data_IF_531227189650
#
_entry.id   IF_531227189650
#
_cell.length_a   1.000
_cell.length_b   1.000
_cell.length_c   1.000
_cell.angle_alpha   90.00
_cell.angle_beta   90.00
_cell.angle_gamma   90.00
#
_symmetry.space_group_name_H-M   'P 1'
#
loop_
_entity.id
_entity.type
_entity.pdbx_description
1 polymer ?
#
# COMPACT_ATOMS: atom_id res chain seq x y z
N UNK A 1 -45.87 21.31 67.62
CA UNK A 1 -45.03 21.34 68.19
C UNK A 1 -43.62 20.40 66.98
N UNK A 2 -44.52 19.06 66.94
CA UNK A 2 -43.61 18.25 66.01
C UNK A 2 -43.55 18.42 64.62
N UNK A 3 -44.58 19.16 64.02
CA UNK A 3 -44.46 19.26 62.27
C UNK A 3 -43.42 19.68 61.61
N UNK A 4 -43.14 20.98 62.19
CA UNK A 4 -42.42 21.73 62.00
C UNK A 4 -40.76 21.00 61.92
N UNK A 5 -40.51 20.58 62.50
CA UNK A 5 -39.48 19.84 62.45
C UNK A 5 -38.97 18.87 61.50
N UNK A 6 -40.39 18.30 61.02
CA UNK A 6 -40.37 17.34 60.03
C UNK A 6 -40.00 17.47 58.72
N UNK A 7 -40.32 18.96 58.32
CA UNK A 7 -40.02 19.73 57.08
C UNK A 7 -39.13 20.26 56.75
N UNK A 8 -38.18 20.18 57.82
CA UNK A 8 -37.11 20.66 58.04
C UNK A 8 -35.44 19.77 57.73
N UNK A 9 -36.27 18.25 57.97
CA UNK A 9 -35.77 17.57 57.43
C UNK A 9 -35.60 16.57 56.12
N UNK A 10 -36.70 17.37 55.60
CA UNK A 10 -37.06 16.71 54.04
C UNK A 10 -36.41 17.94 53.17
N UNK A 11 -36.28 19.38 53.48
CA UNK A 11 -35.87 19.92 52.51
C UNK A 11 -34.07 19.72 52.66
N UNK A 12 -33.47 19.52 53.65
CA UNK A 12 -32.08 19.68 53.85
C UNK A 12 -31.68 17.83 53.00
N UNK A 13 -32.55 17.05 52.60
CA UNK A 13 -32.28 15.53 52.05
C UNK A 13 -32.62 16.00 50.55
N UNK A 14 -33.63 16.49 50.35
CA UNK A 14 -33.72 17.24 48.65
C UNK A 14 -32.93 18.17 48.24
N UNK A 15 -32.77 18.71 49.74
CA UNK A 15 -31.21 19.62 49.05
C UNK A 15 -29.40 19.16 48.25
N UNK A 16 -29.27 17.64 49.21
CA UNK A 16 -27.94 17.00 48.74
C UNK A 16 -28.67 15.85 47.44
N UNK A 17 -29.26 15.69 47.45
CA UNK A 17 -29.69 15.14 45.93
C UNK A 17 -29.81 15.71 44.64
N UNK A 18 -29.84 17.55 44.59
CA UNK A 18 -30.27 18.21 43.62
C UNK A 18 -28.99 18.60 43.26
N UNK A 19 -27.81 18.52 43.87
CA UNK A 19 -26.61 19.28 43.74
C UNK A 19 -25.36 18.23 43.13
N UNK A 20 -25.33 18.02 42.09
CA UNK A 20 -23.75 17.31 41.53
C UNK A 20 -22.85 18.74 41.55
N UNK A 21 -22.43 18.78 42.54
CA UNK A 21 -20.63 19.04 42.50
C UNK A 21 -20.88 21.28 42.72
N UNK A 22 -20.92 22.05 43.61
CA UNK A 22 -20.37 23.04 43.55
C UNK A 22 -19.23 23.00 45.30
N UNK A 23 -17.59 22.79 44.81
CA UNK A 23 -17.03 23.35 46.11
C UNK A 23 -15.71 22.32 45.45
N UNK A 24 -14.59 22.95 45.28
CA UNK A 24 -14.24 24.64 45.70
C UNK A 24 -12.87 24.81 44.64
N UNK A 25 -12.28 26.27 44.98
CA UNK A 25 -11.68 27.15 44.45
C UNK A 25 -9.96 26.47 44.93
N UNK A 26 -9.13 26.10 43.72
CA UNK A 26 -7.99 26.72 43.62
C UNK A 26 -7.03 27.42 42.67
N UNK A 27 -6.69 28.02 42.67
CA UNK A 27 -5.52 28.90 41.84
C UNK A 27 -4.88 28.68 41.43
N UNK A 28 -4.60 28.27 39.78
CA UNK A 28 -4.48 27.59 38.18
C UNK A 28 -4.52 28.40 37.40
N UNK A 29 -3.50 29.32 37.11
CA UNK A 29 -2.74 29.66 36.01
C UNK A 29 -3.02 28.47 34.52
N UNK A 30 -3.74 29.42 34.04
CA UNK A 30 -4.77 29.15 32.34
C UNK A 30 -3.53 29.62 31.54
N UNK A 31 -2.72 28.18 31.40
CA UNK A 31 -1.49 27.67 30.47
C UNK A 31 -2.42 26.46 29.92
N UNK A 32 -3.89 26.63 29.04
CA UNK A 32 -4.38 25.84 27.79
C UNK A 32 -3.68 26.12 26.93
N UNK A 33 -2.36 25.97 26.52
CA UNK A 33 -1.77 25.51 24.94
C UNK A 33 -1.60 24.23 25.64
N UNK A 34 -2.45 23.30 25.51
CA UNK A 34 -2.42 21.78 25.68
C UNK A 34 -1.93 21.46 24.13
N UNK A 35 -1.06 21.81 23.87
CA UNK A 35 0.12 21.34 22.59
C UNK A 35 -1.05 19.92 22.27
N UNK A 36 -2.24 19.91 21.16
CA UNK A 36 -2.57 18.62 21.00
C UNK A 36 -1.43 17.74 19.98
N UNK A 37 -0.39 17.54 20.61
CA UNK A 37 0.47 16.61 19.98
C UNK A 37 -0.30 15.80 19.13
N UNK A 38 0.01 15.44 18.30
CA UNK A 38 -1.20 14.19 17.43
C UNK A 38 -0.47 13.02 18.26
N UNK A 39 -1.04 12.84 18.37
CA UNK A 39 -0.17 10.69 19.05
C UNK A 39 -0.38 10.32 18.10
N UNK A 40 1.10 10.01 17.70
CA UNK A 40 1.27 9.18 16.56
C UNK A 40 0.94 7.78 16.76
N UNK A 41 -0.09 7.20 17.10
CA UNK A 41 -0.42 6.24 17.40
C UNK A 41 -0.62 4.91 16.15
N UNK A 42 0.83 5.11 15.81
CA UNK A 42 1.24 3.59 14.82
C UNK A 42 0.54 2.47 15.93
N UNK A 43 -0.31 2.21 15.88
CA UNK A 43 -1.31 0.88 16.04
C UNK A 43 -0.90 -0.18 14.85
N UNK A 44 0.33 -0.43 14.74
CA UNK A 44 0.99 -1.73 13.87
C UNK A 44 0.20 -2.60 14.69
N UNK A 45 -1.28 -3.54 14.49
CA UNK A 45 -0.87 -4.58 15.02
C UNK A 45 -0.33 -6.04 13.78
N UNK A 46 0.62 -5.63 13.88
CA UNK A 46 2.13 -6.40 13.26
C UNK A 46 1.24 -7.93 13.16
N UNK A 47 1.05 -8.27 14.14
CA UNK A 47 0.55 -10.11 13.92
C UNK A 47 -1.04 -9.82 12.74
N UNK A 48 -1.54 -8.80 12.52
CA UNK A 48 -2.34 -8.78 11.33
C UNK A 48 -1.95 -8.45 10.30
N UNK A 49 -1.05 -7.38 10.10
CA UNK A 49 -0.30 -6.95 8.76
C UNK A 49 0.29 -8.24 7.99
N UNK A 50 1.68 -8.82 8.74
CA UNK A 50 2.21 -9.86 8.00
C UNK A 50 1.82 -10.49 7.10
N UNK A 51 0.50 -11.12 7.69
CA UNK A 51 -0.18 -11.91 6.73
C UNK A 51 -0.81 -11.41 5.29
N UNK A 52 -0.75 -10.53 5.23
CA UNK A 52 -1.64 -9.29 4.25
C UNK A 52 -0.46 -9.23 3.36
N UNK A 53 0.61 -9.13 4.41
CA UNK A 53 2.01 -8.97 3.38
C UNK A 53 2.36 -10.05 2.67
N UNK A 54 2.58 -10.81 3.34
CA UNK A 54 3.41 -12.14 2.50
C UNK A 54 1.83 -12.58 1.63
N UNK A 55 0.80 -12.06 1.27
CA UNK A 55 0.16 -12.31 0.69
C UNK A 55 -0.12 -11.55 -0.33
N UNK A 56 0.37 -10.54 -0.07
CA UNK A 56 0.44 -9.43 -1.56
C UNK A 56 1.68 -9.83 -1.86
N UNK A 57 2.74 -10.29 -1.61
CA UNK A 57 3.90 -10.14 -2.31
C UNK A 57 4.36 -11.67 -2.80
N UNK A 58 3.12 -12.70 -2.75
CA UNK A 58 2.82 -13.60 -3.18
C UNK A 58 2.48 -13.59 -4.28
N UNK A 59 1.57 -13.09 -4.15
CA UNK A 59 0.27 -12.39 -5.59
C UNK A 59 1.64 -11.82 -6.64
N UNK A 60 2.09 -10.56 -6.40
CA UNK A 60 2.82 -9.76 -6.88
C UNK A 60 3.94 -10.42 -7.62
N UNK A 61 5.07 -11.35 -6.86
CA UNK A 61 5.84 -12.42 -7.30
C UNK A 61 5.50 -13.26 -7.56
N UNK A 62 4.60 -13.87 -8.19
CA UNK A 62 3.94 -15.05 -9.06
C UNK A 62 3.80 -14.44 -10.08
N UNK A 63 3.42 -12.92 -10.37
CA UNK A 63 2.86 -12.43 -11.26
C UNK A 63 4.57 -12.21 -12.34
N UNK A 64 5.43 -11.88 -11.46
CA UNK A 64 6.86 -10.77 -12.22
C UNK A 64 7.70 -12.32 -12.52
N UNK A 65 7.32 -13.28 -11.40
CA UNK A 65 8.00 -14.51 -12.43
C UNK A 65 7.59 -15.02 -13.11
N UNK A 66 6.61 -14.94 -13.06
CA UNK A 66 5.78 -15.19 -14.98
C UNK A 66 6.04 -14.21 -15.72
N UNK A 67 6.17 -12.73 -15.87
CA UNK A 67 7.08 -11.80 -16.85
C UNK A 67 8.65 -12.50 -16.66
N UNK A 68 9.27 -12.93 -15.74
CA UNK A 68 10.53 -13.47 -16.13
C UNK A 68 10.69 -14.77 -16.72
N UNK A 69 9.67 -15.35 -16.90
CA UNK A 69 9.74 -16.92 -17.22
C UNK A 69 9.35 -16.80 -18.59
N UNK A 70 8.68 -15.49 -19.28
CA UNK A 70 8.65 -15.30 -20.72
C UNK A 70 10.06 -15.16 -21.34
N UNK A 71 11.36 -14.91 -20.56
CA UNK A 71 12.76 -14.62 -21.06
C UNK A 71 12.42 -13.57 -22.20
N UNK A 72 11.68 -12.61 -22.15
CA UNK A 72 11.56 -11.78 -23.58
C UNK A 72 12.72 -10.72 -23.74
N UNK A 73 13.88 -10.79 -22.82
CA UNK A 73 14.90 -9.82 -22.65
C UNK A 73 16.28 -10.86 -21.65
N UNK A 74 17.31 -10.56 -21.93
CA UNK A 74 18.21 -10.98 -20.97
C UNK A 74 18.53 -10.20 -19.77
N UNK A 75 19.05 -10.37 -17.90
CA UNK A 75 18.65 -9.89 -17.42
C UNK A 75 17.26 -9.48 -16.74
N UNK A 76 16.20 -10.05 -17.03
CA UNK A 76 15.18 -9.99 -16.40
C UNK A 76 15.16 -10.73 -14.95
N UNK A 77 16.16 -11.59 -14.49
CA UNK A 77 15.78 -11.57 -12.91
C UNK A 77 16.23 -10.19 -11.83
N UNK A 78 16.64 -8.82 -12.26
CA UNK A 78 16.73 -7.61 -11.88
C UNK A 78 15.45 -7.29 -11.32
N UNK A 79 14.48 -7.50 -12.12
CA UNK A 79 12.75 -7.37 -11.74
C UNK A 79 12.51 -7.80 -10.08
N UNK A 80 12.91 -8.94 -9.71
CA UNK A 80 12.77 -9.46 -8.21
C UNK A 80 13.05 -8.66 -7.51
N UNK A 81 14.34 -7.83 -7.28
CA UNK A 81 15.17 -7.10 -6.53
C UNK A 81 14.22 -5.76 -6.70
N UNK A 82 13.48 -5.50 -8.40
CA UNK A 82 12.97 -4.35 -8.22
C UNK A 82 11.67 -4.17 -8.05
N UNK A 83 10.79 -5.82 -8.16
CA UNK A 83 9.76 -5.95 -7.15
C UNK A 83 9.85 -5.77 -5.62
N UNK A 84 10.51 -6.00 -5.08
CA UNK A 84 10.83 -5.92 -3.20
C UNK A 84 10.93 -4.37 -3.50
N UNK A 85 11.58 -3.39 -4.19
CA UNK A 85 11.63 -1.63 -3.64
C UNK A 85 10.26 -2.09 -4.28
N UNK A 86 9.65 -1.61 -5.31
CA UNK A 86 8.70 -1.34 -5.38
C UNK A 86 7.50 -1.69 -4.52
N UNK A 87 7.34 -2.78 -3.70
CA UNK A 87 6.46 -3.13 -2.79
C UNK A 87 6.79 -2.31 -1.34
N UNK A 88 8.04 -1.84 -1.04
CA UNK A 88 8.54 -1.47 -0.08
C UNK A 88 8.25 -0.24 -0.27
N UNK A 89 8.39 0.86 -1.19
CA UNK A 89 8.08 2.44 -1.50
C UNK A 89 6.12 2.29 -1.68
N UNK A 90 5.87 1.02 -2.46
CA UNK A 90 4.08 1.46 -1.98
C UNK A 90 3.46 1.01 -0.36
N UNK A 91 4.06 0.12 0.36
CA UNK A 91 4.22 0.13 1.85
C UNK A 91 4.37 1.19 2.46
N UNK A 92 5.59 2.17 2.02
CA UNK A 92 5.73 3.11 3.09
C UNK A 92 5.06 4.76 2.43
N UNK A 93 4.55 4.63 0.82
CA UNK A 93 3.87 5.69 0.73
C UNK A 93 2.20 5.53 0.92
N UNK A 94 1.39 4.17 1.25
CA UNK A 94 0.62 3.92 1.75
C UNK A 94 0.19 4.46 3.50
N UNK A 95 1.21 4.60 3.88
CA UNK A 95 1.62 4.65 5.36
C UNK A 95 1.81 6.14 5.28
N UNK A 96 2.36 7.31 4.40
CA UNK A 96 2.09 8.52 4.75
C UNK A 96 1.55 9.17 4.13
N UNK A 97 0.26 10.17 5.33
CA UNK A 97 -0.52 10.42 5.23
C UNK A 97 -0.39 12.34 5.28
N UNK A 98 0.98 12.55 5.02
CA UNK A 98 1.38 14.01 5.21
C UNK A 98 1.05 14.53 3.72
N UNK A 99 1.21 13.99 2.62
CA UNK A 99 1.65 14.20 1.70
C UNK A 99 0.51 14.32 0.88
N UNK A 100 0.25 15.27 -0.25
CA UNK A 100 -1.52 14.80 -1.25
C UNK A 100 -0.96 13.66 -2.22
N UNK A 101 -2.21 12.90 -3.09
CA UNK A 101 -1.84 11.79 -3.69
C UNK A 101 -1.48 11.67 -4.98
N UNK A 102 -1.47 13.27 -5.77
CA UNK A 102 -0.78 13.69 -6.73
C UNK A 102 0.65 13.84 -6.59
N UNK A 103 1.79 14.28 -5.57
CA UNK A 103 3.01 13.94 -5.59
C UNK A 103 3.34 13.08 -5.57
N UNK A 104 2.69 11.97 -4.17
CA UNK A 104 3.37 10.63 -4.17
C UNK A 104 3.54 9.91 -4.93
N UNK A 105 2.36 9.57 -6.35
CA UNK A 105 2.51 9.36 -7.38
C UNK A 105 3.38 9.76 -8.70
N UNK A 106 3.76 10.99 -8.47
CA UNK A 106 4.82 11.66 -9.25
C UNK A 106 5.93 11.16 -8.14
N UNK A 107 6.13 11.09 -7.18
CA UNK A 107 7.35 10.66 -6.45
C UNK A 107 7.75 9.07 -7.01
N UNK A 108 6.91 8.33 -7.12
CA UNK A 108 7.03 6.70 -7.38
C UNK A 108 7.17 6.86 -8.93
N UNK A 109 6.43 7.30 -9.90
CA UNK A 109 7.39 7.37 -11.22
C UNK A 109 8.59 7.42 -11.51
N UNK A 110 9.29 8.63 -10.77
CA UNK A 110 10.30 9.22 -10.63
C UNK A 110 11.07 8.19 -10.26
N UNK A 111 10.97 7.62 -9.05
CA UNK A 111 11.70 6.77 -8.18
C UNK A 111 11.83 5.15 -9.28
N UNK A 112 10.60 4.91 -9.74
CA UNK A 112 10.64 4.09 -10.71
C UNK A 112 11.31 4.15 -12.06
N UNK A 113 11.52 5.32 -12.95
CA UNK A 113 11.94 5.28 -13.82
C UNK A 113 13.79 5.68 -13.42
N UNK A 114 14.12 5.89 -12.09
CA UNK A 114 15.14 6.20 -11.69
C UNK A 114 16.50 4.96 -11.73
N UNK A 115 15.37 3.65 -10.97
CA UNK A 115 15.47 2.36 -10.61
C UNK A 115 15.92 1.57 -11.75
N UNK A 116 15.10 1.73 -12.63
CA UNK A 116 15.11 1.29 -13.89
C UNK A 116 16.47 1.90 -15.09
N UNK A 117 15.96 2.95 -14.71
CA UNK A 117 17.60 3.65 -15.33
C UNK A 117 18.76 2.60 -14.90
N UNK A 118 19.01 3.17 -13.73
CA UNK A 118 20.32 2.80 -13.06
C UNK A 118 20.42 0.97 -13.27
N UNK A 119 19.37 -0.10 -12.92
CA UNK A 119 19.49 -1.33 -13.02
C UNK A 119 20.07 -1.69 -14.31
N UNK A 120 19.00 -1.14 -15.46
CA UNK A 120 19.02 -1.21 -16.65
C UNK A 120 20.76 -0.84 -17.55
N UNK A 121 21.43 0.39 -17.29
CA UNK A 121 22.81 0.79 -17.06
C UNK A 121 23.87 -0.33 -16.39
N UNK A 122 23.59 -0.74 -15.21
CA UNK A 122 24.07 -2.57 -14.87
C UNK A 122 23.97 -2.92 -15.43
N UNK A 123 22.91 -3.69 -15.96
CA UNK A 123 23.18 -5.10 -16.72
C UNK A 123 23.56 -4.89 -17.72
N UNK A 124 23.28 -4.13 -18.57
CA UNK A 124 23.75 -3.70 -19.82
C UNK A 124 25.08 -3.22 -20.51
N UNK A 125 25.72 -2.23 -19.62
CA UNK A 125 27.01 -1.48 -19.61
C UNK A 125 27.79 -1.55 -18.46
N UNK A 126 27.46 -2.35 -17.50
CA UNK A 126 28.23 -2.21 -16.64
C UNK A 126 28.29 -0.85 -15.59
N UNK A 127 27.08 -0.29 -15.20
CA UNK A 127 27.26 0.82 -14.67
C UNK A 127 27.69 1.65 -15.71
N UNK A 128 27.91 2.44 -17.10
CA UNK A 128 28.00 3.32 -17.70
C UNK A 128 26.66 3.94 -17.89
N UNK A 129 26.21 4.81 -17.21
CA UNK A 129 24.55 5.23 -17.35
C UNK A 129 24.65 6.50 -18.60
N UNK A 130 26.29 6.82 -18.79
CA UNK A 130 25.95 7.75 -20.31
C UNK A 130 25.95 6.98 -21.27
N UNK A 131 26.15 5.63 -21.65
CA UNK A 131 26.04 5.06 -22.24
C UNK A 131 24.60 4.56 -22.45
N UNK A 132 23.91 4.01 -22.11
CA UNK A 132 22.28 3.84 -22.09
C UNK A 132 22.06 4.94 -22.35
N UNK A 133 22.35 6.47 -21.88
CA UNK A 133 21.51 7.78 -22.07
C UNK A 133 21.79 7.83 -24.01
N UNK A 134 23.01 7.57 -24.22
CA UNK A 134 23.14 7.67 -25.44
C UNK A 134 21.82 7.11 -26.53
N UNK A 135 22.31 5.60 -25.91
CA UNK A 135 20.94 4.42 -26.80
C UNK A 135 19.87 4.80 -26.88
N UNK A 136 19.28 5.78 -25.12
CA UNK A 136 17.93 6.00 -24.93
C UNK A 136 17.52 7.14 -26.08
N UNK A 137 18.57 7.87 -26.07
CA UNK A 137 18.78 9.18 -27.13
C UNK A 137 18.78 8.38 -28.56
N UNK A 138 19.32 7.67 -29.13
CA UNK A 138 19.43 7.19 -30.51
C UNK A 138 18.50 6.54 -30.94
N UNK A 139 17.57 5.39 -29.80
CA UNK A 139 16.47 4.73 -30.06
C UNK A 139 15.03 5.96 -30.27
N UNK A 140 15.29 6.83 -29.18
CA UNK A 140 14.11 7.97 -29.17
C UNK A 140 14.44 8.69 -31.04
N UNK A 141 15.21 9.04 -31.35
CA UNK A 141 15.72 9.36 -32.80
C UNK A 141 14.72 8.67 -33.56
N UNK A 142 15.37 7.48 -33.84
CA UNK A 142 14.97 6.41 -34.28
C UNK A 142 13.22 6.08 -34.92
N UNK A 143 13.21 5.79 -33.57
CA UNK A 143 11.33 5.92 -33.44
C UNK A 143 10.74 7.09 -34.06
N UNK A 144 10.80 8.31 -33.50
CA UNK A 144 10.39 9.45 -34.66
C UNK A 144 10.89 9.72 -35.77
N UNK A 145 11.40 9.00 -36.22
CA UNK A 145 11.80 8.61 -37.64
C UNK A 145 11.49 7.85 -38.70
N UNK A 146 10.10 6.91 -37.75
CA UNK A 146 9.17 5.75 -38.23
C UNK A 146 10.03 4.54 -38.28
N UNK A 147 11.39 4.25 -37.93
CA UNK A 147 12.30 3.24 -37.51
C UNK A 147 11.44 2.32 -36.57
N UNK A 148 12.55 1.40 -36.58
CA UNK A 148 11.69 -0.26 -35.75
C UNK A 148 12.82 -0.25 -34.32
N UNK A 149 12.48 0.44 -33.46
CA UNK A 149 13.02 0.61 -32.19
C UNK A 149 13.68 -0.68 -31.20
N UNK A 150 13.95 -1.64 -32.33
CA UNK A 150 14.51 -3.04 -31.30
C UNK A 150 15.32 -2.80 -30.62
N UNK A 151 15.51 -2.66 -29.03
CA UNK A 151 16.99 -2.43 -28.30
C UNK A 151 16.41 -3.22 -26.70
N UNK A 152 17.00 -4.03 -26.57
CA UNK A 152 16.47 -4.90 -25.35
C UNK A 152 17.12 -3.97 -24.10
N UNK A 153 17.69 -3.22 -24.24
CA UNK A 153 18.35 -2.50 -23.17
C UNK A 153 17.12 -1.17 -22.86
N UNK A 154 16.46 -0.98 -23.67
CA UNK A 154 15.12 -0.20 -23.62
C UNK A 154 13.76 -0.91 -23.15
N UNK A 155 13.96 -2.24 -23.96
CA UNK A 155 12.86 -2.97 -23.54
C UNK A 155 12.77 -3.76 -22.14
N UNK A 156 13.89 -3.32 -21.36
CA UNK A 156 13.69 -4.18 -20.25
C UNK A 156 13.97 -2.53 -19.31
N UNK A 157 14.56 -1.43 -19.61
CA UNK A 157 14.27 -0.37 -19.18
C UNK A 157 12.42 -0.24 -18.73
N UNK A 158 11.63 -0.13 -19.78
CA UNK A 158 10.25 -0.08 -19.41
C UNK A 158 9.95 -1.35 -18.52
N UNK A 159 9.88 -2.79 -18.98
CA UNK A 159 9.60 -3.78 -18.07
C UNK A 159 9.98 -3.41 -16.96
N UNK A 160 11.09 -2.88 -16.86
CA UNK A 160 11.45 -2.88 -15.00
C UNK A 160 11.00 -1.78 -14.38
N UNK A 161 10.32 -0.69 -15.01
CA UNK A 161 9.87 0.33 -14.46
C UNK A 161 8.68 0.07 -14.76
N UNK A 162 7.54 -0.66 -15.50
CA UNK A 162 6.50 -0.91 -15.05
C UNK A 162 6.19 -1.89 -13.84
N UNK A 163 7.09 -2.80 -13.91
CA UNK A 163 7.15 -4.06 -12.68
C UNK A 163 7.48 -3.21 -11.61
N UNK A 164 8.32 -2.32 -11.29
CA UNK A 164 8.09 -1.34 -9.86
C UNK A 164 6.70 -0.71 -9.67
N UNK A 165 6.28 -0.07 -11.12
CA UNK A 165 5.17 0.61 -10.55
C UNK A 165 3.47 -0.31 -10.06
N UNK A 166 3.66 -1.73 -11.12
CA UNK A 166 2.59 -2.70 -10.74
C UNK A 166 2.85 -3.49 -8.91
N UNK A 167 4.65 -3.35 -8.45
CA UNK A 167 4.40 -3.39 -7.33
C UNK A 167 3.94 -2.68 -6.68
N UNK A 168 4.51 -1.64 -6.78
CA UNK A 168 4.36 -0.18 -5.86
C UNK A 168 2.38 0.08 -5.83
N UNK A 169 1.89 0.16 -7.01
CA UNK A 169 0.70 -0.03 -6.93
C UNK A 169 -0.74 -0.68 -6.45
N UNK A 170 0.06 -1.86 -6.49
CA UNK A 170 -0.55 -3.22 -5.30
C UNK A 170 -0.56 -3.16 -4.49
N UNK A 171 0.86 -2.73 -3.81
CA UNK A 171 0.25 -2.02 -2.05
C UNK A 171 0.01 -1.09 -2.02
N UNK A 172 -0.23 0.27 -2.81
CA UNK A 172 -1.00 1.37 -2.52
C UNK A 172 -2.29 1.09 -2.16
N UNK A 173 -3.16 0.43 -3.58
CA UNK A 173 -4.17 -0.21 -3.48
C UNK A 173 -4.63 -0.97 -2.36
N UNK A 174 -4.06 -1.80 -1.91
CA UNK A 174 -4.26 -2.51 -0.95
C UNK A 174 -4.26 -2.24 0.87
N UNK A 175 -3.03 -1.37 1.03
CA UNK A 175 -3.12 -0.76 2.09
C UNK A 175 -3.94 1.20 2.15
N UNK A 176 -3.99 1.84 1.26
CA UNK A 176 -4.58 3.46 1.28
C UNK A 176 -5.57 3.40 0.92
N UNK A 177 -6.15 2.31 -0.45
CA UNK A 177 -7.30 2.40 -0.93
C UNK A 177 -7.84 1.20 -0.31
N UNK A 178 -7.47 0.43 0.15
CA UNK A 178 -8.43 -0.78 0.54
C UNK A 178 -9.62 -1.42 -0.39
N UNK A 179 -8.94 -1.36 -1.19
CA UNK A 179 -9.04 -2.33 -2.41
C UNK A 179 -8.85 -3.32 -3.31
N UNK A 180 -8.54 -4.53 -2.77
CA UNK A 180 -8.01 -5.91 -2.99
C UNK A 180 -8.47 -6.86 -4.52
N UNK A 181 -9.76 -6.40 -4.67
CA UNK A 181 -10.27 -6.64 -6.18
C UNK A 181 -9.19 -5.91 -7.36
N UNK A 182 -9.28 -4.77 -6.93
CA UNK A 182 -8.61 -4.14 -8.44
C UNK A 182 -7.09 -4.14 -8.20
N UNK A 183 -6.49 -5.14 -7.62
CA UNK A 183 -4.95 -5.15 -7.07
C UNK A 183 -4.83 -6.32 -7.60
N UNK A 184 -6.18 -7.85 -7.32
CA UNK A 184 -5.61 -8.41 -7.78
C UNK A 184 -5.99 -8.26 -9.31
N UNK A 185 -6.80 -7.86 -9.95
CA UNK A 185 -7.08 -7.57 -11.07
C UNK A 185 -6.03 -7.12 -11.94
N UNK A 186 -5.64 -5.89 -11.59
CA UNK A 186 -4.09 -5.60 -12.41
C UNK A 186 -3.11 -6.89 -12.20
N UNK A 187 -2.65 -7.78 -11.35
CA UNK A 187 -1.64 -8.14 -11.38
C UNK A 187 -2.12 -9.72 -12.56
N UNK A 188 -3.88 -9.90 -12.47
CA UNK A 188 -3.93 -10.93 -13.09
C UNK A 188 -3.78 -10.78 -14.45
N UNK A 189 -4.63 -9.64 -15.11
CA UNK A 189 -4.04 -9.20 -16.39
C UNK A 189 -2.83 -9.60 -17.17
N UNK A 190 -1.87 -8.59 -16.30
CA UNK A 190 -0.04 -8.65 -16.44
C UNK A 190 -0.07 -10.46 -16.76
N UNK A 191 -0.39 -11.01 -15.35
CA UNK A 191 -0.24 -12.75 -15.29
C UNK A 191 -0.64 -13.12 -16.37
N UNK A 192 -1.61 -13.22 -16.97
CA UNK A 192 -2.41 -13.88 -18.44
C UNK A 192 -1.57 -13.85 -19.62
N UNK A 193 -1.30 -12.66 -19.71
CA UNK A 193 -0.50 -11.96 -20.60
C UNK A 193 0.70 -12.76 -20.91
N UNK A 194 1.64 -12.72 -20.41
CA UNK A 194 2.77 -13.22 -19.99
C UNK A 194 2.88 -15.13 -19.88
N UNK A 195 1.45 -15.48 -19.49
CA UNK A 195 1.55 -16.88 -19.22
C UNK A 195 1.03 -17.62 -20.41
N UNK A 196 0.37 -17.06 -21.52
CA UNK A 196 -0.27 -16.53 -22.93
C UNK A 196 0.95 -17.31 -23.50
N UNK A 197 2.56 -16.87 -23.04
CA UNK A 197 3.81 -16.67 -24.14
C UNK A 197 4.91 -17.80 -23.39
N UNK A 198 4.43 -18.36 -22.53
CA UNK A 198 5.18 -19.84 -22.01
C UNK A 198 4.84 -21.02 -21.98
N UNK A 199 5.33 -21.90 -21.86
CA UNK A 199 5.18 -23.02 -21.80
C UNK A 199 4.01 -23.29 -20.55
N UNK A 200 3.58 -24.65 -20.87
CA UNK A 200 2.19 -25.09 -20.00
C UNK A 200 2.53 -25.34 -18.41
N UNK A 201 4.57 -25.61 -18.36
CA UNK A 201 4.72 -25.78 -16.90
C UNK A 201 4.53 -25.00 -16.01
N UNK A 202 4.48 -23.61 -16.62
CA UNK A 202 4.27 -22.43 -15.82
C UNK A 202 3.52 -22.45 -15.15
N UNK A 203 2.02 -23.00 -15.44
CA UNK A 203 0.61 -22.59 -15.02
C UNK A 203 0.77 -22.86 -13.34
N UNK A 204 1.73 -23.29 -12.83
CA UNK A 204 1.82 -23.24 -11.25
C UNK A 204 1.56 -21.33 -10.58
N UNK A 205 2.82 -20.84 -11.44
CA UNK A 205 2.29 -19.29 -11.15
C UNK A 205 0.65 -18.85 -11.22
N UNK A 206 -0.28 -19.05 -12.04
CA UNK A 206 -1.42 -19.02 -12.25
C UNK A 206 -2.28 -19.76 -10.93
N UNK A 207 -1.89 -20.75 -10.54
CA UNK A 207 -2.55 -21.48 -9.21
C UNK A 207 -2.04 -20.56 -7.82
N UNK A 208 -0.85 -20.60 -7.77
CA UNK A 208 -0.33 -20.01 -6.25
C UNK A 208 -0.66 -18.15 -6.66
N UNK A 209 -1.06 -17.75 -7.75
CA UNK A 209 -1.53 -16.09 -7.72
C UNK A 209 -3.33 -16.63 -7.20
N UNK A 210 -3.79 -17.49 -7.81
CA UNK A 210 -5.27 -17.38 -7.56
C UNK A 210 -5.82 -18.11 -6.15
N UNK A 211 -4.51 -18.79 -5.30
CA UNK A 211 -4.65 -19.38 -3.88
C UNK A 211 -4.38 -18.27 -3.03
N UNK A 212 -3.26 -17.42 -3.47
CA UNK A 212 -2.93 -16.23 -2.74
C UNK A 212 -4.09 -15.38 -2.97
N UNK A 213 -4.17 -14.67 -3.64
CA UNK A 213 -5.59 -13.75 -4.09
C UNK A 213 -6.73 -14.20 -3.56
N UNK A 214 -7.21 -15.21 -3.81
CA UNK A 214 -8.44 -15.90 -3.08
C UNK A 214 -8.46 -15.49 -1.66
N UNK A 215 -7.53 -15.92 -0.72
CA UNK A 215 -7.48 -16.02 0.61
C UNK A 215 -7.11 -14.23 1.01
N UNK A 216 -6.44 -13.61 -0.02
CA UNK A 216 -6.14 -12.12 0.54
C UNK A 216 -7.33 -11.62 0.44
N UNK A 217 -8.35 -12.02 -0.69
CA UNK A 217 -9.68 -11.47 -0.91
C UNK A 217 -10.86 -11.55 0.31
N UNK A 218 -10.62 -12.63 0.57
CA UNK A 218 -11.35 -13.50 2.01
C UNK A 218 -10.86 -12.84 2.80
N UNK A 219 -10.35 -12.73 3.59
CA UNK A 219 -9.35 -12.05 4.40
C UNK A 219 -10.16 -10.29 4.29
N UNK A 220 -9.82 -9.77 3.99
CA UNK A 220 -10.75 -8.12 3.73
C UNK A 220 -12.40 -8.05 3.84
N UNK A 221 -12.82 -8.90 3.21
CA UNK A 221 -14.05 -9.80 3.22
C UNK A 221 -14.52 -10.27 4.97
N UNK A 222 -13.74 -10.57 4.87
CA UNK A 222 -14.45 -10.66 6.59
C UNK A 222 -13.81 -9.53 7.81
N UNK A 223 -12.91 -9.03 7.53
CA UNK A 223 -12.71 -8.00 8.36
C UNK A 223 -13.78 -6.59 8.28
N UNK A 224 -14.33 -6.71 6.82
CA UNK A 224 -15.63 -5.26 6.85
C UNK A 224 -16.83 -6.42 7.03
N UNK A 225 -17.07 -7.99 7.13
CA UNK A 225 -18.64 -7.87 7.43
C UNK A 225 -18.33 -7.79 9.37
N UNK A 226 -17.04 -8.67 10.11
CA UNK A 226 -17.57 -8.62 11.50
C UNK A 226 -17.44 -7.25 12.02
N UNK A 227 -17.31 -6.15 11.50
CA UNK A 227 -17.16 -4.84 12.16
C UNK A 227 -19.03 -4.50 11.70
N UNK A 228 -19.48 -4.68 10.94
CA UNK A 228 -21.24 -4.78 10.50
C UNK A 228 -22.49 -5.02 11.55
N UNK A 229 -21.89 -6.73 12.07
CA UNK A 229 -22.28 -7.48 13.04
C UNK A 229 -22.55 -6.87 13.88
N UNK A 230 -21.38 -6.41 14.66
CA UNK A 230 -21.22 -5.87 16.37
C UNK A 230 -22.05 -4.63 15.90
N UNK A 231 -22.19 -4.06 15.11
CA UNK A 231 -23.03 -2.69 15.58
C UNK A 231 -24.11 -3.06 15.18
N UNK A 232 -24.87 -3.81 14.45
CA UNK A 232 -26.64 -4.25 14.86
C UNK A 232 -26.68 -5.48 15.86
N UNK A 233 -25.70 -5.73 16.28
CA UNK A 233 -25.79 -6.64 17.81
C UNK A 233 -25.79 -5.75 18.77
N UNK A 234 -24.95 -4.40 19.09
CA UNK A 234 -24.86 -3.38 20.31
C UNK A 234 -26.00 -2.67 19.59
N UNK A 235 -26.91 -2.63 18.68
CA UNK A 235 -28.25 -1.45 18.29
C UNK A 235 -29.56 -2.40 18.87
N UNK A 236 -29.65 -3.32 18.96
CA UNK A 236 -30.70 -3.47 19.67
C UNK A 236 -30.85 -3.85 21.57
#
# INVERSE_FOLDING_TARGET
MQDAMRDAGVDRLAKIISDPRSSGGGVGKNNNAQSRKPSFRIHIGIEEGWFSLIMLATVVYSTIWCVQAVGWVDHLNILTLTTLLGLIAGVIASKQQRIPRLPVHLIAIFLALLIAFWQTAGAYYGGATAMLAHGMHQWFVTVIAGGTGEDDSIFLFFITALGFLLAYSSAWLLYRTRSPWLMVVANAVVLLINLSNVDTGYIVFLVVFLMASLLLVLRFNLDVRGCVTLMTSVGM
#
